data_IF_815662366388
#
_entry.id   IF_815662366388
#
_cell.length_a   1.000
_cell.length_b   1.000
_cell.length_c   1.000
_cell.angle_alpha   90.00
_cell.angle_beta   90.00
_cell.angle_gamma   90.00
#
_symmetry.space_group_name_H-M   'P 1'
#
loop_
_entity.id
_entity.type
_entity.pdbx_description
1 polymer ?
#
# COMPACT_ATOMS: atom_id res chain seq x y z
N UNK A 1 7.51 -17.82 26.51
CA UNK A 1 6.23 -18.35 25.84
C UNK A 1 6.40 -19.44 26.66
N UNK A 2 4.88 -19.66 27.79
CA UNK A 2 4.24 -20.70 28.36
C UNK A 2 3.71 -21.46 27.79
N UNK A 3 4.07 -22.75 27.66
CA UNK A 3 4.01 -23.54 27.35
C UNK A 3 2.20 -24.46 27.51
N UNK A 4 1.36 -24.39 26.05
CA UNK A 4 0.12 -24.23 26.30
C UNK A 4 0.09 -25.28 27.63
N UNK A 5 -1.33 -25.38 28.16
CA UNK A 5 -1.59 -26.26 29.21
C UNK A 5 -2.36 -27.48 28.69
N UNK A 6 -2.56 -27.65 27.18
CA UNK A 6 -3.22 -28.67 26.67
C UNK A 6 -1.98 -29.10 25.13
N UNK A 7 -2.06 -30.37 25.18
CA UNK A 7 -1.30 -30.00 23.96
C UNK A 7 -2.33 -30.42 22.70
N UNK A 8 -2.00 -29.93 21.71
CA UNK A 8 -2.26 -29.54 20.40
C UNK A 8 -2.84 -30.57 19.40
N UNK A 9 -4.01 -31.10 19.21
CA UNK A 9 -4.52 -32.49 18.40
C UNK A 9 -3.90 -32.48 17.41
N UNK A 10 -2.77 -33.79 17.45
CA UNK A 10 -2.00 -34.13 16.28
C UNK A 10 -2.05 -35.91 16.50
N UNK A 11 -1.69 -36.36 15.25
CA UNK A 11 -1.70 -38.12 15.25
C UNK A 11 -0.87 -38.47 16.20
N UNK A 12 -0.74 -39.90 16.61
CA UNK A 12 0.00 -40.39 17.88
C UNK A 12 1.59 -40.41 17.27
N UNK A 13 2.31 -40.67 18.74
CA UNK A 13 3.69 -40.04 18.63
C UNK A 13 4.46 -41.12 17.47
N UNK A 14 4.09 -42.14 17.22
CA UNK A 14 4.91 -42.88 16.19
C UNK A 14 4.51 -42.69 14.63
N UNK A 15 3.31 -41.86 14.40
CA UNK A 15 3.28 -41.62 13.25
C UNK A 15 3.65 -40.28 12.83
N UNK A 16 3.78 -39.61 14.05
CA UNK A 16 4.68 -38.51 14.42
C UNK A 16 5.74 -38.41 13.64
N UNK A 17 6.38 -39.47 14.21
CA UNK A 17 8.08 -39.40 13.99
C UNK A 17 7.81 -40.18 12.51
N UNK A 18 7.02 -41.26 11.87
CA UNK A 18 7.11 -42.09 10.35
C UNK A 18 7.21 -40.44 9.93
N UNK A 19 5.89 -39.63 9.46
CA UNK A 19 5.72 -38.59 9.03
C UNK A 19 7.02 -37.88 9.11
N UNK A 20 7.45 -37.35 10.34
CA UNK A 20 8.45 -36.36 10.15
C UNK A 20 9.91 -36.86 9.20
N UNK A 21 9.95 -37.99 9.55
CA UNK A 21 11.36 -39.13 9.24
C UNK A 21 10.93 -38.59 7.14
N UNK A 22 9.80 -39.08 6.93
CA UNK A 22 9.17 -38.97 5.39
C UNK A 22 9.52 -37.85 4.55
N UNK A 23 8.88 -36.86 5.42
CA UNK A 23 8.90 -35.49 4.68
C UNK A 23 10.21 -34.35 5.72
N UNK A 24 10.98 -35.19 5.63
CA UNK A 24 12.53 -35.04 5.76
C UNK A 24 12.91 -33.75 6.79
N UNK A 25 11.39 -33.47 7.65
CA UNK A 25 11.28 -32.25 8.63
C UNK A 25 10.44 -32.42 9.44
N UNK A 26 10.76 -31.30 10.46
CA UNK A 26 9.19 -31.52 11.35
C UNK A 26 8.21 -30.68 10.57
N UNK A 27 7.13 -31.69 11.05
CA UNK A 27 6.01 -31.35 10.33
C UNK A 27 5.11 -30.04 11.36
N UNK A 28 5.23 -29.15 10.40
CA UNK A 28 4.46 -27.95 10.84
C UNK A 28 2.63 -27.93 10.47
N UNK A 29 1.66 -28.41 11.23
CA UNK A 29 0.22 -28.05 11.19
C UNK A 29 -0.31 -26.91 10.44
N UNK A 30 -0.95 -26.79 9.53
CA UNK A 30 -1.35 -26.22 9.03
C UNK A 30 -3.39 -25.98 9.44
N UNK A 31 -3.83 -26.98 10.17
CA UNK A 31 -4.89 -26.44 10.94
C UNK A 31 -4.93 -25.70 11.96
N UNK A 32 -5.99 -24.90 11.93
CA UNK A 32 -6.28 -23.96 13.50
C UNK A 32 -6.16 -24.65 13.97
N UNK A 33 -5.73 -24.18 15.41
CA UNK A 33 -5.88 -24.42 16.94
C UNK A 33 -6.16 -23.07 17.29
N UNK A 34 -7.16 -23.68 18.75
CA UNK A 34 -8.01 -22.43 19.62
C UNK A 34 -6.56 -21.96 20.27
N UNK A 35 -6.01 -22.28 20.97
CA UNK A 35 -4.67 -21.65 21.26
C UNK A 35 -3.95 -20.86 20.73
N UNK A 36 -3.60 -20.92 19.22
CA UNK A 36 -2.95 -20.66 18.07
C UNK A 36 -4.04 -19.36 17.37
N UNK A 37 -5.28 -19.02 17.86
CA UNK A 37 -5.86 -18.10 17.39
C UNK A 37 -6.28 -17.02 18.11
N UNK A 38 -6.35 -15.64 17.80
CA UNK A 38 -7.39 -15.17 18.57
C UNK A 38 -8.64 -15.71 18.81
N UNK A 39 -9.00 -15.17 20.04
CA UNK A 39 -10.47 -15.33 20.70
C UNK A 39 -11.21 -14.93 19.69
N UNK A 40 -12.51 -15.53 19.90
CA UNK A 40 -13.79 -15.15 18.52
C UNK A 40 -14.15 -13.66 19.08
N UNK A 41 -14.41 -13.92 20.43
CA UNK A 41 -15.01 -12.37 21.28
C UNK A 41 -13.78 -11.52 21.32
N UNK A 42 -13.87 -10.52 20.66
CA UNK A 42 -13.07 -9.35 21.32
C UNK A 42 -13.58 -8.46 22.33
N UNK A 43 -12.16 -7.57 23.04
CA UNK A 43 -12.86 -6.90 23.71
C UNK A 43 -13.62 -5.54 23.16
N UNK A 44 -13.86 -4.26 23.45
CA UNK A 44 -14.75 -3.43 22.20
C UNK A 44 -13.69 -2.60 22.53
N UNK A 45 -12.84 -2.39 21.01
CA UNK A 45 -11.77 -1.26 20.96
C UNK A 45 -11.69 0.22 21.04
N UNK A 46 -10.71 1.37 21.50
CA UNK A 46 -11.16 2.45 21.71
C UNK A 46 -10.07 2.88 20.87
N UNK A 47 -10.80 3.22 19.26
CA UNK A 47 -10.19 3.59 17.87
C UNK A 47 -9.90 5.09 18.03
N UNK A 48 -8.21 5.31 17.63
CA UNK A 48 -7.94 6.61 17.99
C UNK A 48 -8.75 7.92 16.35
N UNK A 49 -8.93 9.22 16.91
CA UNK A 49 -9.57 10.35 15.39
C UNK A 49 -8.46 10.48 14.86
N UNK A 50 -9.66 10.40 13.56
CA UNK A 50 -8.52 10.48 12.34
C UNK A 50 -8.43 12.49 12.65
N UNK A 51 -7.46 12.86 11.56
CA UNK A 51 -6.98 14.41 11.30
C UNK A 51 -7.92 15.57 11.44
N UNK A 52 -9.07 15.03 11.05
CA UNK A 52 -10.12 16.26 10.89
C UNK A 52 -10.80 16.30 12.43
N UNK A 53 -10.46 15.37 13.23
CA UNK A 53 -11.39 15.64 15.01
C UNK A 53 -10.50 16.08 15.74
N UNK A 54 -10.54 18.01 14.73
CA UNK A 54 -10.01 19.06 15.51
C UNK A 54 -11.30 20.31 15.81
N UNK A 55 -11.25 20.93 16.90
CA UNK A 55 -12.43 22.21 17.79
C UNK A 55 -11.84 22.98 17.20
N UNK A 56 -11.02 23.31 16.75
CA UNK A 56 -10.87 24.79 16.15
C UNK A 56 -9.59 24.86 14.97
N UNK A 57 -9.88 25.71 13.93
CA UNK A 57 -9.31 25.75 12.46
C UNK A 57 -9.44 24.67 11.66
N UNK A 58 -10.31 23.85 11.58
CA UNK A 58 -10.80 23.15 10.65
C UNK A 58 -12.65 23.11 9.70
N UNK A 59 -12.21 24.37 8.83
CA UNK A 59 -13.18 23.98 8.18
C UNK A 59 -13.29 23.60 7.50
N UNK A 60 -14.10 22.76 6.71
CA UNK A 60 -14.53 21.78 5.50
C UNK A 60 -14.17 22.19 4.48
N UNK A 61 -14.08 23.86 4.37
CA UNK A 61 -13.71 24.41 2.84
C UNK A 61 -12.26 24.39 2.49
N UNK A 62 -11.35 24.10 3.32
CA UNK A 62 -10.14 24.30 3.41
C UNK A 62 -9.32 22.89 3.31
N UNK A 63 -10.05 21.80 3.36
CA UNK A 63 -9.78 20.81 3.19
C UNK A 63 -10.66 19.59 1.76
N UNK A 64 -11.77 20.45 1.26
CA UNK A 64 -12.34 19.92 0.36
C UNK A 64 -12.09 20.06 -0.76
N UNK A 65 -11.01 18.40 -1.20
CA UNK A 65 -9.99 18.21 -2.73
C UNK A 65 -11.23 18.08 -3.39
N UNK A 66 -12.42 17.93 -3.09
CA UNK A 66 -13.89 17.28 -4.53
C UNK A 66 -13.94 18.96 -5.27
N UNK A 67 -13.36 20.29 -4.55
CA UNK A 67 -13.55 21.36 -4.78
C UNK A 67 -12.05 22.18 -5.91
N UNK A 68 -11.23 21.49 -5.34
CA UNK A 68 -9.89 21.86 -5.85
C UNK A 68 -10.08 21.12 -6.97
N UNK A 69 -10.54 20.40 -7.09
CA UNK A 69 -10.69 19.55 -9.01
C UNK A 69 -11.17 20.95 -10.22
N UNK A 70 -10.01 21.28 -11.28
CA UNK A 70 -10.20 22.22 -12.13
C UNK A 70 -10.69 21.41 -13.49
N UNK A 71 -11.47 21.81 -14.27
CA UNK A 71 -11.67 21.60 -15.49
C UNK A 71 -10.01 21.21 -16.00
N UNK A 72 -10.32 19.62 -16.95
CA UNK A 72 -8.45 19.85 -17.68
C UNK A 72 -8.36 20.78 -18.31
N UNK A 73 -7.16 20.95 -18.51
CA UNK A 73 -6.15 22.26 -19.62
C UNK A 73 -6.52 21.45 -20.69
N UNK A 74 -6.84 22.37 -21.86
CA UNK A 74 -6.54 22.00 -23.08
C UNK A 74 -5.47 22.79 -23.87
N UNK A 75 -4.30 21.89 -23.99
CA UNK A 75 -3.26 22.32 -24.16
C UNK A 75 -2.65 22.77 -25.46
N UNK A 76 -4.21 22.55 -26.86
CA UNK A 76 -3.72 22.85 -28.30
C UNK A 76 -3.77 24.86 -28.11
N UNK A 77 -5.61 25.04 -27.22
CA UNK A 77 -5.76 26.49 -27.07
C UNK A 77 -4.55 27.00 -26.57
N UNK A 78 -4.20 26.63 -25.70
CA UNK A 78 -3.09 27.16 -24.54
C UNK A 78 -1.81 27.31 -25.68
N UNK A 79 -1.18 26.32 -26.21
CA UNK A 79 0.14 26.73 -26.97
C UNK A 79 -0.05 27.57 -28.25
N UNK A 80 -1.12 27.62 -28.50
CA UNK A 80 -1.60 28.64 -29.72
C UNK A 80 -1.35 30.04 -29.16
N UNK A 81 -1.39 30.71 -27.97
CA UNK A 81 -1.35 32.06 -27.05
C UNK A 81 0.13 31.88 -27.30
N UNK A 82 1.07 30.71 -26.42
CA UNK A 82 2.54 31.02 -25.96
C UNK A 82 3.47 30.83 -27.48
N UNK A 83 2.76 30.53 -28.12
CA UNK A 83 3.45 30.54 -29.78
C UNK A 83 3.07 32.12 -30.27
N UNK A 84 2.52 32.92 -29.82
CA UNK A 84 2.40 34.45 -30.24
C UNK A 84 3.19 35.46 -29.85
N UNK A 85 4.77 34.66 -29.65
CA UNK A 85 5.77 35.69 -29.36
C UNK A 85 5.97 36.24 -30.64
N UNK A 86 5.77 37.74 -30.64
CA UNK A 86 6.42 38.83 -31.77
C UNK A 86 7.63 38.63 -32.61
N UNK A 87 7.62 38.21 -33.59
CA UNK A 87 8.61 38.31 -34.03
C UNK A 87 10.11 37.65 -34.19
N UNK A 88 10.46 36.71 -33.06
CA UNK A 88 11.88 35.87 -32.90
C UNK A 88 11.53 34.23 -33.47
N UNK A 89 12.60 34.16 -34.68
CA UNK A 89 12.78 32.82 -34.85
C UNK A 89 13.49 32.32 -33.78
N UNK A 90 12.69 31.41 -33.13
CA UNK A 90 13.00 30.23 -31.68
C UNK A 90 13.60 29.02 -33.02
N UNK A 91 14.92 28.82 -32.47
CA UNK A 91 15.60 27.43 -32.97
C UNK A 91 14.81 26.07 -33.02
N UNK A 92 14.34 25.29 -33.64
CA UNK A 92 13.93 23.92 -33.88
C UNK A 92 14.31 23.00 -32.40
N UNK A 93 13.73 23.11 -31.02
CA UNK A 93 14.85 22.44 -30.39
C UNK A 93 14.56 21.03 -30.63
N UNK A 94 15.94 20.71 -31.57
CA UNK A 94 15.90 19.18 -31.99
C UNK A 94 15.91 17.99 -31.01
N UNK A 95 15.31 18.09 -29.61
CA UNK A 95 15.21 17.36 -28.61
C UNK A 95 13.86 16.45 -28.28
N UNK A 96 13.41 15.10 -28.29
CA UNK A 96 12.71 14.65 -28.54
C UNK A 96 12.23 15.06 -27.03
N UNK A 97 10.32 15.17 -26.45
CA UNK A 97 10.14 15.44 -25.28
C UNK A 97 9.82 14.10 -24.85
N UNK A 98 10.10 13.47 -23.73
CA UNK A 98 9.37 12.30 -23.04
C UNK A 98 9.04 12.51 -22.37
N UNK A 99 7.58 11.53 -21.56
CA UNK A 99 6.97 12.17 -20.55
C UNK A 99 7.10 12.00 -19.21
N UNK A 100 8.10 11.42 -18.85
CA UNK A 100 9.17 11.56 -17.82
C UNK A 100 10.33 11.01 -18.13
N UNK A 101 11.01 10.44 -16.88
CA UNK A 101 12.33 9.66 -17.22
C UNK A 101 12.20 8.02 -16.94
N UNK A 102 13.29 7.74 -17.58
CA UNK A 102 12.86 6.04 -17.60
C UNK A 102 13.48 5.50 -15.58
N UNK A 103 12.69 4.78 -15.62
CA UNK A 103 13.00 4.26 -14.22
C UNK A 103 13.53 2.84 -14.46
N UNK A 104 14.63 2.94 -13.82
CA UNK A 104 15.47 1.65 -13.71
C UNK A 104 15.56 0.74 -12.41
N UNK A 105 14.88 -0.01 -12.52
CA UNK A 105 14.59 -0.77 -11.14
C UNK A 105 15.47 -1.68 -10.58
N UNK A 106 16.32 -2.44 -11.37
CA UNK A 106 17.87 -3.00 -10.97
C UNK A 106 19.15 -2.19 -11.28
N UNK A 107 19.27 -1.20 -11.45
CA UNK A 107 20.38 0.13 -11.63
C UNK A 107 21.33 -0.07 -10.23
N UNK A 108 21.27 -0.85 -9.68
CA UNK A 108 23.17 -0.56 -8.94
C UNK A 108 24.09 0.50 -9.59
N UNK A 109 23.85 1.60 -8.39
CA UNK A 109 24.68 2.87 -8.34
C UNK A 109 25.81 3.33 -9.89
#
# INVERSE_FOLDING_TARGET
>A
MSKAKVALRDISPILQKLRNFLLGREHTTALRSEVLISARTQPQPEIPDGVSHKHAHNYYYTRDGRREVTPPLNVSQQLLEASSDKGAPKAAANVFRTPGKLYNWDKHY
#
